data_IF_007403922499
#
_entry.id   IF_007403922499
#
_cell.length_a   1.000
_cell.length_b   1.000
_cell.length_c   1.000
_cell.angle_alpha   90.00
_cell.angle_beta   90.00
_cell.angle_gamma   90.00
#
_symmetry.space_group_name_H-M   'P 1'
#
loop_
_entity.id
_entity.type
_entity.pdbx_description
1 polymer ?
#
# COMPACT_ATOMS: atom_id res chain seq x y z
N UNK A 1 2.03 4.52 -10.95
CA UNK A 1 2.54 4.78 -11.63
C UNK A 1 3.67 3.67 -11.15
N UNK A 2 4.39 2.32 -12.16
CA UNK A 2 5.22 2.11 -11.68
C UNK A 2 6.35 1.74 -13.11
N UNK A 3 8.05 2.05 -12.78
CA UNK A 3 8.50 1.80 -13.62
C UNK A 3 8.73 0.00 -13.75
N UNK A 4 8.48 -0.89 -14.45
CA UNK A 4 8.75 -1.96 -14.78
C UNK A 4 9.97 -2.93 -15.59
N UNK A 5 10.78 -3.80 -15.23
CA UNK A 5 11.60 -4.54 -15.98
C UNK A 5 11.03 -5.74 -15.93
N UNK A 6 10.88 -6.14 -18.02
CA UNK A 6 10.79 -7.03 -18.12
C UNK A 6 11.75 -8.06 -18.47
N UNK A 7 12.19 -9.42 -17.67
CA UNK A 7 13.06 -9.83 -18.24
C UNK A 7 12.76 -11.30 -18.90
N UNK A 8 13.08 -11.50 -20.36
CA UNK A 8 12.59 -12.90 -21.06
C UNK A 8 12.51 -14.35 -20.33
N UNK A 9 11.75 -15.06 -20.63
CA UNK A 9 11.94 -16.21 -19.73
C UNK A 9 10.88 -17.55 -20.88
N UNK A 10 11.65 -18.58 -20.61
CA UNK A 10 11.11 -19.50 -21.72
C UNK A 10 9.56 -19.79 -21.92
N UNK A 11 8.59 -19.85 -20.91
CA UNK A 11 7.42 -19.74 -21.08
C UNK A 11 6.60 -18.54 -20.43
N UNK A 12 7.24 -17.21 -20.52
CA UNK A 12 6.92 -16.13 -19.91
C UNK A 12 7.90 -15.18 -19.70
N UNK A 13 7.66 -14.27 -18.58
CA UNK A 13 8.31 -13.29 -18.46
C UNK A 13 8.91 -12.57 -17.17
N UNK A 14 9.44 -12.46 -15.98
CA UNK A 14 9.87 -12.01 -14.86
C UNK A 14 9.38 -10.61 -14.76
N UNK A 15 8.85 -9.77 -13.88
CA UNK A 15 8.81 -8.45 -13.73
C UNK A 15 9.65 -8.27 -12.42
N UNK A 16 10.31 -7.77 -12.86
CA UNK A 16 10.41 -6.44 -11.58
C UNK A 16 10.40 -5.13 -11.41
N UNK A 17 9.84 -4.10 -10.63
CA UNK A 17 9.25 -2.92 -10.75
C UNK A 17 9.76 -2.47 -9.46
N UNK A 18 9.64 -0.82 -9.59
CA UNK A 18 9.60 -0.02 -8.36
C UNK A 18 8.88 1.60 -8.75
N UNK A 19 8.31 1.95 -8.08
CA UNK A 19 7.74 3.40 -8.47
C UNK A 19 7.12 3.68 -6.91
N UNK A 20 6.73 5.44 -6.89
CA UNK A 20 5.39 5.91 -6.03
C UNK A 20 4.00 5.32 -6.25
N UNK A 21 3.32 4.96 -4.91
CA UNK A 21 1.86 4.78 -4.88
C UNK A 21 1.22 5.45 -3.88
N UNK A 22 0.09 5.75 -4.31
CA UNK A 22 -0.86 6.33 -3.49
C UNK A 22 -2.09 5.75 -2.91
N UNK A 23 -2.41 5.90 -1.50
CA UNK A 23 -3.59 4.94 -0.99
C UNK A 23 -4.33 6.04 -0.14
N UNK A 24 -5.73 5.87 -0.21
CA UNK A 24 -6.20 6.80 0.76
C UNK A 24 -7.26 5.54 1.57
N UNK A 25 -7.21 5.96 2.88
CA UNK A 25 -7.98 5.33 3.80
C UNK A 25 -8.97 5.54 3.51
N UNK A 26 -10.07 4.45 3.49
CA UNK A 26 -11.72 4.85 3.44
C UNK A 26 -12.03 4.03 5.39
N UNK A 27 -11.17 3.33 5.57
CA UNK A 27 -12.27 2.56 7.24
C UNK A 27 -11.04 1.47 7.92
N UNK A 28 -11.08 1.30 9.02
CA UNK A 28 -10.10 0.31 9.56
C UNK A 28 -10.50 0.10 11.36
N UNK A 29 -10.14 -0.93 11.72
CA UNK A 29 -10.34 -1.33 12.95
C UNK A 29 -8.78 -1.46 13.53
N UNK A 30 -8.90 -0.64 14.88
CA UNK A 30 -7.39 -0.95 15.41
C UNK A 30 -7.88 -1.76 16.99
N UNK A 31 -6.97 -3.10 17.40
CA UNK A 31 -6.86 -3.40 18.53
C UNK A 31 -5.83 -3.12 19.03
N UNK A 32 -6.07 -2.78 19.88
CA UNK A 32 -4.75 -2.46 21.31
C UNK A 32 -4.85 -2.76 22.28
N UNK A 33 -3.77 -3.83 21.97
CA UNK A 33 -3.76 -4.94 23.19
C UNK A 33 -2.48 -4.85 24.45
N UNK A 34 -3.26 -4.14 25.30
CA UNK A 34 -2.25 -3.77 26.78
C UNK A 34 -3.11 -3.33 27.43
N UNK A 35 -4.63 -3.00 27.79
CA UNK A 35 -5.83 -3.12 28.86
C UNK A 35 -6.81 -3.53 28.26
N UNK A 36 -8.11 -3.13 28.61
CA UNK A 36 -9.70 -4.21 28.27
C UNK A 36 -9.60 -4.19 26.82
N UNK A 37 -9.86 -4.80 26.15
CA UNK A 37 -9.99 -5.18 25.14
C UNK A 37 -10.62 -4.59 23.85
N UNK A 38 -10.96 -3.42 23.66
CA UNK A 38 -11.59 -2.33 22.88
C UNK A 38 -11.11 -2.30 21.42
N UNK A 39 -12.42 -2.45 20.79
CA UNK A 39 -11.93 -2.67 19.01
C UNK A 39 -12.73 -1.45 19.03
N UNK A 40 -11.41 -0.33 18.68
CA UNK A 40 -11.91 0.82 18.35
C UNK A 40 -11.89 0.94 16.94
N UNK A 41 -13.01 2.02 16.10
CA UNK A 41 -12.79 2.00 14.72
C UNK A 41 -12.09 3.20 14.56
N UNK A 42 -11.26 2.84 13.64
CA UNK A 42 -9.81 3.94 13.28
C UNK A 42 -10.67 4.93 12.12
N UNK A 43 -10.91 6.23 12.53
CA UNK A 43 -11.48 7.28 11.51
C UNK A 43 -10.58 7.23 10.85
N UNK A 44 -10.30 8.01 9.55
CA UNK A 44 -8.92 8.55 8.59
C UNK A 44 -9.71 9.90 7.92
N UNK A 45 -9.09 11.21 8.69
CA UNK A 45 -9.38 12.54 8.27
C UNK A 45 -8.47 13.27 8.69
N UNK A 46 -8.65 14.42 8.80
CA UNK A 46 -7.90 15.65 9.18
C UNK A 46 -8.44 16.57 10.43
N UNK A 47 -9.65 15.70 10.93
CA UNK A 47 -10.07 16.65 12.18
C UNK A 47 -9.86 16.12 13.29
N UNK A 48 -10.20 16.44 14.73
CA UNK A 48 -9.42 16.01 15.95
C UNK A 48 -10.09 14.73 16.44
N UNK A 49 -11.39 13.94 16.13
CA UNK A 49 -11.26 12.81 16.60
C UNK A 49 -10.68 11.39 15.32
N UNK A 50 -10.09 12.02 14.18
CA UNK A 50 -9.31 11.15 13.22
C UNK A 50 -8.05 10.90 13.50
N UNK A 51 -7.92 10.08 13.93
CA UNK A 51 -6.04 8.91 13.96
C UNK A 51 -5.45 8.81 12.77
N UNK A 52 -5.63 8.50 11.77
CA UNK A 52 -4.62 8.80 10.71
C UNK A 52 -5.25 9.50 9.84
N UNK A 53 -4.46 10.36 8.96
CA UNK A 53 -4.23 10.61 8.03
C UNK A 53 -5.04 10.01 6.81
N UNK A 54 -6.09 10.24 6.04
CA UNK A 54 -6.45 9.69 4.75
C UNK A 54 -5.80 9.35 3.64
N UNK A 55 -4.72 10.25 3.27
CA UNK A 55 -3.54 10.26 1.98
C UNK A 55 -2.15 9.73 2.66
N UNK A 56 -1.94 8.79 1.70
CA UNK A 56 -0.72 7.80 2.20
C UNK A 56 0.09 8.17 0.64
N UNK A 57 1.13 8.26 0.98
CA UNK A 57 2.36 8.43 -0.02
C UNK A 57 3.50 7.49 -0.12
N UNK A 58 3.62 6.29 -1.19
CA UNK A 58 4.58 5.74 -0.49
C UNK A 58 5.03 5.29 -1.65
N UNK A 59 6.65 4.60 -1.12
CA UNK A 59 7.17 3.88 -2.49
C UNK A 59 6.71 2.41 -2.29
N UNK A 60 6.84 1.85 -3.71
CA UNK A 60 6.11 0.96 -4.02
C UNK A 60 7.67 -0.21 -4.50
N UNK A 61 7.61 -1.57 -4.42
CA UNK A 61 8.56 -2.52 -4.83
C UNK A 61 7.76 -3.65 -5.32
N UNK A 62 7.51 -3.94 -6.41
CA UNK A 62 7.07 -5.36 -6.86
C UNK A 62 8.27 -6.34 -7.59
N UNK A 63 7.58 -7.60 -7.72
CA UNK A 63 8.36 -8.42 -8.37
C UNK A 63 7.40 -10.03 -8.67
N UNK A 64 7.59 -10.32 -10.06
CA UNK A 64 6.30 -11.59 -10.15
C UNK A 64 6.82 -12.17 -11.35
N UNK A 65 5.46 -12.83 -11.53
CA UNK A 65 6.11 -13.51 -12.91
C UNK A 65 4.56 -13.62 -13.96
N UNK A 66 5.08 -13.23 -15.45
CA UNK A 66 3.39 -13.38 -16.39
C UNK A 66 4.04 -14.80 -17.05
N UNK A 67 2.90 -15.43 -17.21
CA UNK A 67 3.16 -16.86 -18.23
C UNK A 67 2.51 -16.20 -19.69
N UNK A 68 2.83 -16.80 -20.93
CA UNK A 68 2.61 -16.68 -22.29
C UNK A 68 1.12 -16.65 -22.32
N UNK A 69 0.47 -17.48 -21.41
CA UNK A 69 -1.07 -17.66 -21.54
C UNK A 69 -1.85 -16.10 -21.44
N UNK A 70 -0.92 -15.51 -20.34
CA UNK A 70 -1.70 -13.94 -19.99
C UNK A 70 -1.63 -14.11 -18.63
N UNK A 71 -1.75 -15.49 -17.61
CA UNK A 71 -1.96 -15.18 -16.35
C UNK A 71 -0.34 -14.74 -16.02
N UNK A 72 -0.72 -13.91 -14.78
CA UNK A 72 0.21 -13.62 -13.84
C UNK A 72 -0.01 -13.55 -12.04
N UNK A 73 1.43 -13.64 -11.69
CA UNK A 73 1.16 -14.05 -10.36
C UNK A 73 2.01 -12.44 -9.90
N UNK A 74 2.27 -11.95 -8.83
CA UNK A 74 3.16 -10.62 -8.25
C UNK A 74 2.79 -10.53 -7.38
N UNK A 75 3.78 -10.06 -6.50
CA UNK A 75 3.95 -9.42 -4.63
C UNK A 75 4.48 -8.17 -4.94
N UNK A 76 4.40 -7.33 -3.90
CA UNK A 76 4.66 -6.00 -3.83
C UNK A 76 5.02 -5.63 -2.59
N UNK A 77 5.56 -4.45 -2.14
CA UNK A 77 5.99 -3.82 -1.09
C UNK A 77 6.17 -2.53 -0.48
N UNK A 78 4.82 -1.95 0.12
CA UNK A 78 4.82 -0.83 0.33
C UNK A 78 5.65 -0.06 1.12
N UNK A 79 6.22 0.77 1.71
CA UNK A 79 6.38 2.12 2.32
C UNK A 79 6.12 3.13 2.43
N UNK A 80 5.23 3.84 3.47
CA UNK A 80 5.06 4.88 3.41
C UNK A 80 5.87 5.85 3.49
N UNK A 81 6.46 7.06 3.01
CA UNK A 81 7.16 7.79 2.58
C UNK A 81 6.58 9.49 3.69
N UNK A 82 5.37 9.50 3.57
CA UNK A 82 4.69 10.50 4.64
C UNK A 82 4.68 10.15 6.14
N UNK A 83 3.99 10.79 6.99
CA UNK A 83 3.68 10.44 8.24
C UNK A 83 2.40 10.44 8.11
N UNK A 84 1.77 8.91 8.41
CA UNK A 84 0.12 9.05 8.10
C UNK A 84 -0.49 9.11 9.73
N UNK A 85 0.44 9.57 10.56
CA UNK A 85 -0.61 10.39 12.20
C UNK A 85 -0.98 11.28 11.99
N UNK A 86 -2.22 11.79 12.38
CA UNK A 86 -3.16 12.53 12.38
C UNK A 86 -2.57 13.54 13.94
N UNK A 87 -1.54 14.43 13.82
CA UNK A 87 -1.40 15.08 15.22
C UNK A 87 -2.31 16.21 15.16
N UNK A 88 -3.48 16.26 14.92
CA UNK A 88 -4.36 17.48 15.39
C UNK A 88 -4.39 18.15 16.55
N UNK A 89 -4.65 16.92 17.61
CA UNK A 89 -4.46 17.36 19.05
C UNK A 89 -3.24 17.87 19.98
N UNK A 90 -2.17 17.79 18.70
CA UNK A 90 -1.00 18.04 19.65
C UNK A 90 -0.97 19.38 20.01
N UNK A 91 -0.45 20.17 21.25
CA UNK A 91 -0.72 21.22 21.39
C UNK A 91 1.03 21.65 21.01
N UNK A 92 1.10 22.88 20.64
CA UNK A 92 2.63 23.19 19.75
C UNK A 92 3.85 23.17 20.63
N UNK A 93 3.83 22.77 21.53
CA UNK A 93 5.08 22.18 22.31
C UNK A 93 5.26 20.99 22.59
N UNK A 94 4.14 20.03 22.00
CA UNK A 94 3.79 18.78 21.84
C UNK A 94 4.95 18.08 20.20
N UNK A 95 6.36 17.30 20.52
CA UNK A 95 6.73 16.52 19.87
C UNK A 95 5.40 16.07 18.78
N UNK A 96 5.72 15.96 17.34
CA UNK A 96 4.73 15.47 16.46
C UNK A 96 4.93 13.91 16.11
N UNK A 97 3.98 12.99 16.79
CA UNK A 97 4.04 11.81 16.19
C UNK A 97 4.17 11.37 14.76
N UNK A 98 5.21 10.01 14.43
CA UNK A 98 5.39 9.68 13.36
C UNK A 98 5.54 8.47 13.31
N UNK A 99 4.32 7.90 12.90
CA UNK A 99 3.79 7.15 11.86
C UNK A 99 4.02 6.80 10.60
N UNK A 100 5.13 5.89 9.91
CA UNK A 100 5.04 5.22 8.87
C UNK A 100 4.31 3.68 8.87
N UNK A 101 4.04 3.86 7.75
CA UNK A 101 2.87 2.36 7.33
C UNK A 101 3.68 1.13 6.46
N UNK A 102 3.98 -0.04 6.53
CA UNK A 102 4.84 -0.50 5.79
C UNK A 102 3.73 -1.97 5.43
N UNK A 103 3.36 -2.63 4.10
CA UNK A 103 2.40 -3.46 4.03
C UNK A 103 3.04 -4.27 2.75
N UNK A 104 2.61 -5.41 2.19
CA UNK A 104 2.83 -6.63 1.40
C UNK A 104 1.46 -6.59 0.67
N UNK A 105 1.58 -6.80 -0.59
CA UNK A 105 0.67 -7.00 -1.46
C UNK A 105 0.94 -8.36 -2.30
N UNK A 106 -0.17 -9.52 -2.31
CA UNK A 106 -0.19 -10.41 -3.13
C UNK A 106 -1.47 -10.41 -4.00
N UNK A 107 -0.63 -9.78 -5.74
CA UNK A 107 -1.63 -10.08 -6.89
C UNK A 107 -1.89 -11.33 -7.46
N UNK A 108 -3.30 -11.38 -8.44
CA UNK A 108 -3.44 -12.82 -9.05
C UNK A 108 -4.17 -12.25 -10.37
N UNK A 109 -3.83 -12.64 -11.79
CA UNK A 109 -4.68 -11.78 -12.51
C UNK A 109 -4.18 -12.29 -13.82
N UNK A 110 -5.21 -12.14 -15.16
CA UNK A 110 -5.17 -12.42 -16.21
C UNK A 110 -4.93 -11.21 -17.47
N UNK A 111 -3.91 -11.13 -18.30
CA UNK A 111 -4.28 -10.21 -19.34
C UNK A 111 -4.92 -10.76 -20.81
N UNK A 112 -6.22 -9.75 -21.01
CA UNK A 112 -6.81 -10.43 -22.34
C UNK A 112 -6.10 -10.09 -23.65
N UNK A 113 -5.39 -11.10 -24.00
CA UNK A 113 -4.89 -10.76 -25.38
C UNK A 113 -6.03 -10.45 -26.43
N UNK A 114 -6.26 -9.27 -26.64
CA UNK A 114 -6.88 -8.90 -27.87
C UNK A 114 -6.39 -9.36 -29.56
N UNK A 115 -6.36 -10.30 -30.29
CA UNK A 115 -5.89 -11.16 -31.44
C UNK A 115 -6.57 -9.97 -32.58
N UNK A 116 -5.99 -8.79 -32.94
CA UNK A 116 -6.95 -8.31 -34.05
C UNK A 116 -6.63 -8.97 -35.12
N UNK A 117 -8.08 -9.44 -35.66
CA UNK A 117 -7.69 -10.06 -37.07
C UNK A 117 -7.64 -9.06 -38.12
#
# INVERSE_FOLDING_TARGET
MNFLYRAPGTNGHFIVGLGPSIAYGLGGKAKISGGETGSNTIKFGSGADDLLKPIEISGNILVGYEWNSGIFFQVNYNHSLNNIYNNYNLAPSDPATNWHNSYFGLHIGYFIHSTKK
#
